data_IF_873274852948
#
_entry.id   IF_873274852948
#
_cell.length_a   1.000
_cell.length_b   1.000
_cell.length_c   1.000
_cell.angle_alpha   90.00
_cell.angle_beta   90.00
_cell.angle_gamma   90.00
#
_symmetry.space_group_name_H-M   'P 1'
#
loop_
_entity.id
_entity.type
_entity.pdbx_description
1 polymer ?
#
# COMPACT_ATOMS: atom_id res chain seq x y z
N UNK A 1 17.49 2.33 -7.24
CA UNK A 1 16.97 1.34 -6.26
C UNK A 1 16.36 0.29 -7.55
N UNK A 2 16.45 -1.22 -7.51
CA UNK A 2 15.42 -2.02 -8.55
C UNK A 2 14.49 -2.28 -7.40
N UNK A 3 13.41 -2.06 -7.95
CA UNK A 3 12.08 -1.92 -7.21
C UNK A 3 10.57 -2.87 -8.00
N UNK A 4 10.34 -3.73 -7.50
CA UNK A 4 9.33 -4.34 -8.14
C UNK A 4 7.50 -4.14 -7.67
N UNK A 5 6.68 -3.84 -8.56
CA UNK A 5 5.60 -3.43 -8.27
C UNK A 5 4.51 -4.31 -8.42
N UNK A 6 3.85 -5.09 -7.45
CA UNK A 6 2.85 -5.99 -7.84
C UNK A 6 1.64 -6.09 -8.35
N UNK A 7 0.66 -6.12 -8.66
CA UNK A 7 -0.88 -5.85 -8.93
C UNK A 7 -0.37 -4.07 -9.76
N UNK A 8 0.32 -4.11 -10.72
CA UNK A 8 0.91 -3.21 -11.19
C UNK A 8 -0.04 -2.61 -12.37
N UNK A 9 -0.59 -3.12 -12.64
CA UNK A 9 -2.02 -2.15 -13.41
C UNK A 9 -3.22 -1.53 -13.09
N UNK A 10 -3.34 -1.62 -11.48
CA UNK A 10 -3.94 -0.95 -10.60
C UNK A 10 -3.70 0.44 -10.62
N UNK A 11 -4.89 1.61 -10.43
CA UNK A 11 -4.81 2.93 -10.21
C UNK A 11 -4.14 3.41 -9.79
N UNK A 12 -3.18 2.80 -8.04
CA UNK A 12 -2.49 3.96 -7.36
C UNK A 12 -1.00 2.99 -7.62
N UNK A 13 -1.29 1.88 -8.02
CA UNK A 13 0.78 1.22 -8.49
C UNK A 13 0.61 1.70 -9.78
N UNK A 14 0.07 2.48 -10.57
CA UNK A 14 0.41 3.31 -12.00
C UNK A 14 0.93 4.84 -11.59
N UNK A 15 0.26 5.45 -10.22
CA UNK A 15 0.62 6.37 -10.02
C UNK A 15 2.39 6.22 -9.27
N UNK A 16 2.49 4.84 -8.74
CA UNK A 16 3.47 4.90 -7.50
C UNK A 16 4.99 4.46 -8.41
N UNK A 17 4.46 3.41 -9.64
CA UNK A 17 4.99 3.46 -10.65
C UNK A 17 5.69 5.00 -11.48
N UNK A 18 5.05 5.75 -11.90
CA UNK A 18 5.33 7.04 -12.43
C UNK A 18 5.86 7.74 -11.81
N UNK A 19 5.93 7.55 -10.28
CA UNK A 19 6.48 8.79 -9.15
C UNK A 19 7.98 7.84 -9.35
N UNK A 20 8.20 6.48 -9.01
CA UNK A 20 9.38 5.38 -8.88
C UNK A 20 10.24 6.11 -10.29
N UNK A 21 9.83 6.62 -11.39
CA UNK A 21 10.11 6.54 -13.12
C UNK A 21 10.60 7.77 -12.88
N UNK A 22 10.03 8.74 -12.44
CA UNK A 22 10.63 10.18 -12.40
C UNK A 22 11.80 10.26 -11.66
N UNK A 23 12.07 9.49 -10.30
CA UNK A 23 13.21 9.79 -9.52
C UNK A 23 14.38 8.75 -10.07
N UNK A 24 13.96 8.18 -10.97
CA UNK A 24 14.86 7.53 -12.12
C UNK A 24 15.45 5.89 -10.87
N UNK A 25 14.61 5.32 -10.62
CA UNK A 25 14.56 3.98 -10.17
C UNK A 25 14.10 3.30 -10.93
N UNK A 26 14.81 1.91 -10.98
CA UNK A 26 14.48 0.98 -11.80
C UNK A 26 13.47 0.20 -11.82
N UNK A 27 12.55 -0.02 -11.70
CA UNK A 27 10.89 -0.68 -11.61
C UNK A 27 10.99 -1.32 -12.64
N UNK A 28 10.39 -2.79 -12.07
CA UNK A 28 9.75 -3.88 -12.80
C UNK A 28 8.29 -4.32 -12.40
N UNK A 29 7.12 -4.09 -13.09
CA UNK A 29 6.38 -4.52 -12.98
C UNK A 29 5.40 -5.52 -13.02
N UNK A 30 4.80 -6.02 -12.36
CA UNK A 30 4.36 -7.74 -12.51
C UNK A 30 2.74 -7.61 -12.42
N UNK A 31 2.36 -8.01 -13.11
CA UNK A 31 0.54 -8.15 -13.31
C UNK A 31 -0.25 -9.61 -13.95
N UNK A 32 -0.90 -9.71 -13.97
CA UNK A 32 -1.65 -10.88 -14.64
C UNK A 32 -1.94 -10.97 -16.03
N UNK A 33 -2.02 -9.43 -16.49
CA UNK A 33 -2.56 -9.24 -18.12
C UNK A 33 -1.31 -8.30 -18.05
N UNK A 34 -1.62 -7.89 -20.09
CA UNK A 34 -0.63 -7.07 -20.32
C UNK A 34 -0.43 -6.11 -19.41
N UNK A 35 1.27 -5.20 -19.80
CA UNK A 35 1.60 -3.80 -18.93
C UNK A 35 0.75 -3.11 -19.19
N UNK A 36 0.07 -2.40 -18.39
CA UNK A 36 -1.16 -1.23 -18.49
C UNK A 36 -0.05 0.19 -18.09
N UNK A 37 1.24 0.17 -17.30
CA UNK A 37 2.03 0.76 -16.37
C UNK A 37 3.09 1.76 -17.01
N UNK A 38 3.81 2.59 -16.74
CA UNK A 38 4.63 2.85 -17.17
C UNK A 38 6.12 2.26 -17.47
N UNK A 39 6.35 0.99 -16.90
CA UNK A 39 7.43 0.98 -16.40
C UNK A 39 7.89 -0.12 -17.55
N UNK A 40 9.19 -0.07 -17.81
CA UNK A 40 9.52 -0.47 -18.97
C UNK A 40 9.98 -2.25 -18.61
N UNK A 41 10.74 -2.69 -17.73
CA UNK A 41 10.76 -3.69 -17.32
C UNK A 41 9.18 -4.23 -16.59
N UNK A 42 8.81 -5.34 -17.23
CA UNK A 42 7.38 -6.37 -16.91
C UNK A 42 7.98 -7.50 -17.30
N UNK A 43 6.96 -8.37 -16.35
CA UNK A 43 6.92 -10.07 -15.96
C UNK A 43 5.23 -9.95 -15.71
N UNK A 44 4.80 -11.10 -16.75
CA UNK A 44 3.26 -11.41 -16.93
C UNK A 44 3.43 -12.30 -15.84
N UNK A 45 2.60 -12.17 -14.64
CA UNK A 45 2.68 -13.07 -13.36
C UNK A 45 1.58 -12.74 -12.53
N UNK A 46 0.58 -14.10 -12.02
CA UNK A 46 0.13 -13.62 -11.27
C UNK A 46 1.07 -13.54 -9.54
N UNK A 47 0.19 -12.96 -8.81
CA UNK A 47 0.86 -12.70 -7.45
C UNK A 47 0.98 -14.09 -6.15
N UNK A 48 0.42 -14.79 -6.51
CA UNK A 48 0.49 -16.04 -6.55
C UNK A 48 0.90 -16.98 -6.65
N UNK A 49 0.95 -16.95 -8.17
CA UNK A 49 2.68 -17.70 -8.54
C UNK A 49 3.89 -16.77 -8.66
N UNK A 50 4.42 -15.97 -7.88
CA UNK A 50 5.50 -15.48 -7.73
C UNK A 50 6.47 -16.43 -6.68
N UNK A 51 7.57 -16.04 -6.79
CA UNK A 51 8.90 -17.02 -6.11
C UNK A 51 9.72 -16.27 -5.66
N UNK A 52 10.54 -16.74 -4.21
CA UNK A 52 11.95 -16.17 -3.61
C UNK A 52 12.56 -15.60 -4.98
N UNK A 53 13.02 -16.50 -6.17
CA UNK A 53 14.05 -16.46 -7.21
C UNK A 53 13.12 -14.72 -8.46
N UNK A 54 11.94 -14.40 -8.17
CA UNK A 54 11.22 -13.60 -9.08
C UNK A 54 11.61 -12.17 -8.46
N UNK A 55 11.32 -12.40 -6.91
CA UNK A 55 12.27 -10.66 -5.87
C UNK A 55 13.76 -10.80 -5.91
N UNK A 56 13.83 -11.48 -5.88
CA UNK A 56 15.73 -11.84 -4.53
C UNK A 56 16.47 -10.63 -5.17
N UNK A 57 16.36 -10.05 -6.61
CA UNK A 57 17.25 -8.87 -6.95
C UNK A 57 16.43 -7.34 -6.50
N UNK A 58 15.47 -7.35 -5.51
CA UNK A 58 15.04 -6.19 -5.75
C UNK A 58 15.26 -5.55 -4.20
N UNK A 59 15.51 -4.42 -4.35
CA UNK A 59 15.89 -3.58 -2.85
C UNK A 59 14.49 -3.52 -2.28
N UNK A 60 13.11 -3.08 -2.52
CA UNK A 60 11.89 -3.18 -2.34
C UNK A 60 10.47 -3.91 -3.62
N UNK A 61 9.61 -4.28 -2.85
CA UNK A 61 8.54 -4.88 -3.33
C UNK A 61 7.44 -3.90 -2.69
N UNK A 62 6.43 -3.10 -3.78
CA UNK A 62 5.37 -2.58 -3.68
C UNK A 62 3.99 -3.65 -3.61
N UNK A 63 3.38 -3.59 -3.10
CA UNK A 63 1.89 -4.80 -2.88
C UNK A 63 0.93 -3.60 -3.52
N UNK A 64 0.45 -3.67 -4.64
CA UNK A 64 -0.74 -2.82 -5.03
C UNK A 64 -1.89 -3.58 -5.13
N UNK A 65 -2.38 -4.66 -4.61
CA UNK A 65 -3.05 -5.68 -4.59
C UNK A 65 -4.66 -4.57 -4.14
N UNK A 66 -5.57 -5.44 -4.88
CA UNK A 66 -7.19 -4.75 -4.64
C UNK A 66 -8.21 -5.82 -5.39
N UNK A 67 -8.69 -5.94 -4.26
CA UNK A 67 -9.99 -6.61 -4.41
C UNK A 67 -11.26 -6.36 -3.80
N UNK A 68 -12.45 -6.53 -4.21
CA UNK A 68 -13.48 -5.91 -3.75
C UNK A 68 -15.16 -6.81 -3.97
N UNK A 69 -14.70 -7.53 -4.47
CA UNK A 69 -16.07 -8.84 -4.48
C UNK A 69 -16.22 -9.40 -3.18
N UNK A 70 -16.65 -9.87 -2.73
CA UNK A 70 -17.18 -11.31 -1.26
C UNK A 70 -16.19 -12.10 -1.60
N UNK A 71 -15.88 -12.54 -3.03
CA UNK A 71 -15.17 -13.82 -3.00
C UNK A 71 -13.73 -13.97 -2.87
N UNK A 72 -13.23 -12.53 -3.60
CA UNK A 72 -11.79 -11.84 -3.45
C UNK A 72 -11.08 -10.89 -2.30
N UNK A 73 -12.30 -10.60 -1.34
CA UNK A 73 -11.81 -9.80 -0.23
C UNK A 73 -10.71 -11.05 0.60
N UNK A 74 -10.71 -11.96 0.48
CA UNK A 74 -9.45 -12.77 1.57
C UNK A 74 -8.63 -12.68 1.15
N UNK A 75 -8.26 -12.48 0.00
CA UNK A 75 -7.33 -12.53 -0.91
C UNK A 75 -6.12 -11.29 -0.67
N UNK A 76 -6.61 -9.90 0.04
CA UNK A 76 -5.65 -8.68 0.81
C UNK A 76 -4.78 -9.52 1.63
N UNK A 77 -5.38 -10.25 2.55
CA UNK A 77 -4.24 -10.95 3.69
C UNK A 77 -3.35 -12.19 2.94
N UNK A 78 -3.97 -12.60 2.14
CA UNK A 78 -3.50 -14.01 1.12
C UNK A 78 -2.03 -13.70 0.61
N UNK A 79 -2.05 -12.71 -0.40
CA UNK A 79 -0.93 -11.89 -0.76
C UNK A 79 0.26 -11.60 -0.91
N UNK A 80 -0.66 -10.52 0.45
CA UNK A 80 0.19 -9.65 1.66
C UNK A 80 1.11 -10.97 2.68
N UNK A 81 0.52 -11.77 2.67
CA UNK A 81 1.38 -13.04 3.64
C UNK A 81 2.06 -13.63 2.56
N UNK A 82 1.71 -14.35 1.39
CA UNK A 82 2.45 -14.79 0.11
C UNK A 82 3.81 -13.82 0.10
N UNK A 83 3.96 -12.07 -0.30
CA UNK A 83 4.64 -11.92 -0.74
C UNK A 83 5.84 -11.62 0.70
N UNK A 84 5.33 -11.75 1.98
CA UNK A 84 5.98 -11.24 3.21
C UNK A 84 7.29 -12.80 2.99
N UNK A 85 6.29 -14.30 2.97
CA UNK A 85 7.13 -15.69 3.07
C UNK A 85 8.27 -14.90 2.12
N UNK A 86 8.09 -14.67 0.51
CA UNK A 86 8.64 -14.45 -0.65
C UNK A 86 10.17 -14.08 0.35
N UNK A 87 10.29 -12.98 1.20
CA UNK A 87 10.96 -11.68 1.14
C UNK A 87 11.41 -12.36 3.02
N UNK A 88 10.66 -12.99 3.43
CA UNK A 88 11.38 -13.28 4.89
C UNK A 88 12.99 -13.42 4.62
N UNK A 89 13.52 -12.94 5.90
CA UNK A 89 15.15 -13.20 6.11
C UNK A 89 15.85 -12.60 5.53
N UNK A 90 15.03 -11.55 4.39
CA UNK A 90 16.32 -10.98 3.49
C UNK A 90 16.14 -9.63 3.76
N UNK A 91 16.82 -8.70 2.57
CA UNK A 91 17.03 -7.22 3.19
C UNK A 91 15.86 -6.34 2.07
N UNK A 92 15.01 -7.40 1.54
CA UNK A 92 13.97 -6.37 0.70
C UNK A 92 12.75 -5.98 1.53
N UNK A 93 12.46 -5.02 1.41
CA UNK A 93 11.15 -4.46 1.91
C UNK A 93 9.88 -4.58 1.13
N UNK A 94 9.08 -4.75 1.79
CA UNK A 94 7.47 -5.32 1.24
C UNK A 94 6.54 -4.07 1.72
N UNK A 95 6.36 -3.04 0.88
CA UNK A 95 5.06 -2.30 1.38
C UNK A 95 4.05 -2.48 0.92
N UNK A 96 3.08 -2.71 1.60
CA UNK A 96 1.48 -2.38 1.13
C UNK A 96 0.42 -0.90 0.76
N UNK A 97 0.01 -1.23 -0.46
CA UNK A 97 -1.30 -0.21 -0.55
C UNK A 97 -2.08 -0.63 0.32
N UNK A 98 -2.17 0.12 1.72
CA UNK A 98 -3.13 -0.29 2.54
C UNK A 98 -4.26 0.32 2.59
N UNK A 99 -5.72 0.10 3.78
CA UNK A 99 -6.57 0.88 3.73
C UNK A 99 -6.78 1.89 5.50
N UNK A 100 -7.73 2.82 4.59
CA UNK A 100 -8.23 3.68 6.09
C UNK A 100 -8.79 3.00 7.34
N UNK A 101 -9.58 1.98 7.23
CA UNK A 101 -10.43 1.65 7.59
C UNK A 101 -9.71 1.55 8.93
N UNK A 102 -8.66 0.71 9.45
CA UNK A 102 -8.03 0.05 10.41
C UNK A 102 -7.51 1.60 11.60
N UNK A 103 -7.61 3.22 10.54
CA UNK A 103 -6.76 4.09 11.51
C UNK A 103 -7.82 4.33 12.89
N UNK A 104 -7.26 4.86 13.92
CA UNK A 104 -8.14 4.72 15.13
C UNK A 104 -8.63 6.02 15.08
N UNK A 105 -9.45 6.43 15.33
CA UNK A 105 -10.35 8.21 15.59
C UNK A 105 -9.97 8.52 16.91
N UNK A 106 -9.51 7.57 18.13
CA UNK A 106 -8.99 8.18 19.03
C UNK A 106 -7.92 7.87 19.96
N UNK A 107 -7.47 8.77 20.73
CA UNK A 107 -6.06 8.89 20.90
C UNK A 107 -5.85 7.45 22.26
N UNK A 108 -6.70 6.83 22.82
CA UNK A 108 -6.85 5.70 22.89
C UNK A 108 -6.57 4.34 22.06
N UNK A 109 -6.51 4.64 20.95
CA UNK A 109 -6.56 3.25 20.35
C UNK A 109 -7.67 2.17 20.44
N UNK A 110 -9.11 3.25 21.13
CA UNK A 110 -9.86 1.62 20.95
C UNK A 110 -10.88 1.74 20.14
N UNK A 111 -11.41 2.80 19.06
CA UNK A 111 -12.03 2.62 17.96
C UNK A 111 -11.44 3.12 16.54
N UNK A 112 -11.67 2.29 15.73
CA UNK A 112 -11.11 2.41 14.48
C UNK A 112 -12.42 3.34 13.70
N UNK A 113 -11.53 3.72 12.49
CA UNK A 113 -12.73 4.61 11.65
C UNK A 113 -14.23 3.43 10.99
N UNK A 114 -13.48 2.48 10.59
CA UNK A 114 -14.62 1.19 10.17
C UNK A 114 -15.70 1.35 11.45
N UNK A 115 -15.45 1.36 12.54
CA UNK A 115 -16.54 0.68 13.72
C UNK A 115 -17.12 1.77 13.77
N UNK A 116 -17.22 3.24 13.23
CA UNK A 116 -17.80 4.77 13.62
C UNK A 116 -19.22 4.61 12.64
N UNK A 117 -20.06 4.94 13.43
CA UNK A 117 -21.52 5.23 12.87
C UNK A 117 -21.78 5.83 10.87
N UNK A 118 -20.67 7.16 11.12
CA UNK A 118 -20.74 7.93 9.62
C UNK A 118 -19.93 6.52 8.62
N UNK A 119 -19.05 5.64 9.13
CA UNK A 119 -18.20 4.93 8.25
C UNK A 119 -19.58 4.76 6.97
N UNK A 120 -19.07 4.09 5.58
CA UNK A 120 -19.84 4.12 4.48
C UNK A 120 -20.17 2.60 4.46
N UNK A 121 -21.16 1.99 4.55
CA UNK A 121 -21.75 0.64 4.76
C UNK A 121 -21.32 -0.34 3.39
N UNK A 122 -20.78 0.35 2.30
CA UNK A 122 -20.50 -0.31 1.39
C UNK A 122 -19.09 -0.48 1.01
N UNK A 123 -18.10 0.50 1.86
CA UNK A 123 -16.96 0.10 1.97
C UNK A 123 -15.99 -0.62 2.81
N UNK A 124 -17.35 -0.87 4.41
CA UNK A 124 -17.06 -1.90 5.00
C UNK A 124 -16.25 -3.46 5.14
N UNK A 125 -17.05 -4.19 3.53
CA UNK A 125 -16.55 -5.68 3.27
C UNK A 125 -14.72 -5.33 3.12
N UNK A 126 -14.32 -3.99 2.57
CA UNK A 126 -12.92 -4.05 1.99
C UNK A 126 -12.28 -3.33 2.85
N UNK A 127 -12.37 -2.50 3.79
CA UNK A 127 -12.00 -2.11 5.34
C UNK A 127 -11.66 -2.90 5.79
N UNK A 128 -12.75 -4.82 6.39
CA UNK A 128 -12.36 -5.02 7.28
C UNK A 128 -11.12 -5.61 6.47
N UNK A 129 -11.22 -6.38 5.61
CA UNK A 129 -10.50 -6.98 5.24
C UNK A 129 -8.93 -6.69 4.88
N UNK A 130 -9.08 -5.57 5.02
CA UNK A 130 -7.61 -4.81 4.65
C UNK A 130 -7.44 -4.35 6.32
N UNK A 131 -8.02 -4.55 7.06
CA UNK A 131 -7.75 -4.68 8.50
C UNK A 131 -7.32 -6.14 9.22
N UNK A 132 -7.75 -7.15 8.58
CA UNK A 132 -7.50 -8.22 8.84
C UNK A 132 -6.39 -8.51 8.62
N UNK A 133 -5.77 -8.16 7.19
CA UNK A 133 -4.38 -8.10 6.67
C UNK A 133 -3.91 -7.68 7.32
N UNK A 134 -4.13 -6.39 7.74
CA UNK A 134 -2.20 -5.40 9.09
C UNK A 134 -2.60 -6.18 9.52
N UNK A 135 -3.61 -7.12 10.62
CA UNK A 135 -3.73 -7.98 11.78
C UNK A 135 -2.51 -8.93 11.64
N UNK A 136 -2.41 -9.46 10.64
CA UNK A 136 -1.76 -10.56 9.39
C UNK A 136 -0.69 -10.06 10.01
N UNK A 137 0.16 -8.81 9.43
CA UNK A 137 1.24 -8.36 9.20
C UNK A 137 1.99 -8.32 10.20
N UNK A 138 1.45 -7.52 11.48
CA UNK A 138 1.51 -7.13 12.86
C UNK A 138 2.21 -8.49 13.41
N UNK A 139 2.04 -9.68 12.80
CA UNK A 139 2.45 -11.14 13.50
C UNK A 139 3.51 -11.61 12.73
N UNK A 140 4.27 -10.40 12.30
CA UNK A 140 5.47 -11.28 11.46
C UNK A 140 6.49 -10.48 11.44
N UNK A 141 7.64 -11.06 12.18
CA UNK A 141 8.87 -10.50 12.58
C UNK A 141 9.99 -10.44 11.60
N UNK A 142 9.96 -11.95 10.67
CA UNK A 142 10.59 -12.52 9.58
C UNK A 142 10.79 -11.34 8.54
N UNK A 143 10.03 -10.52 8.01
CA UNK A 143 9.75 -9.85 6.90
C UNK A 143 9.63 -8.45 7.44
N UNK A 144 10.58 -7.86 6.62
CA UNK A 144 10.08 -6.12 6.99
C UNK A 144 9.32 -5.57 5.79
N UNK A 145 8.48 -5.09 6.48
CA UNK A 145 7.04 -4.45 6.20
C UNK A 145 6.84 -3.35 6.51
N UNK A 146 5.65 -2.73 6.09
CA UNK A 146 5.42 -1.48 5.88
C UNK A 146 4.27 -1.45 5.17
N UNK A 147 3.00 -1.08 6.19
CA UNK A 147 1.81 -1.22 5.73
C UNK A 147 1.12 0.90 5.88
N UNK A 148 1.20 1.04 4.22
CA UNK A 148 0.68 2.37 4.09
C UNK A 148 -0.59 2.35 3.81
N UNK A 149 -1.20 3.13 4.98
CA UNK A 149 -2.94 3.88 5.03
C UNK A 149 -2.92 5.08 4.23
N UNK A 150 -3.58 5.19 2.86
CA UNK A 150 -4.21 6.40 2.69
C UNK A 150 -4.90 6.99 3.27
N UNK A 151 -5.40 8.50 3.20
CA UNK A 151 -6.40 9.15 3.89
C UNK A 151 -7.92 8.49 3.71
N UNK A 152 -9.22 8.95 4.44
CA UNK A 152 -9.85 7.81 4.36
C UNK A 152 -11.19 8.18 2.90
N UNK A 153 -10.97 9.53 2.30
CA UNK A 153 -11.00 9.82 0.86
C UNK A 153 -9.69 9.91 0.01
N UNK A 154 -9.81 8.65 -0.63
CA UNK A 154 -8.57 8.39 -1.48
C UNK A 154 -8.86 8.98 -3.09
N UNK A 155 -8.14 9.66 -3.55
CA UNK A 155 -9.27 10.06 -4.61
C UNK A 155 -8.13 9.79 -5.96
N UNK A 156 -8.45 8.96 -6.52
CA UNK A 156 -7.54 8.47 -8.15
C UNK A 156 -7.03 9.67 -9.17
N UNK A 157 -8.29 10.74 -9.30
CA UNK A 157 -8.69 11.73 -9.71
C UNK A 157 -7.93 13.03 -9.65
N UNK A 158 -7.71 13.11 -7.99
CA UNK A 158 -7.09 13.87 -7.60
C UNK A 158 -6.10 14.73 -7.41
N UNK A 159 -5.76 15.98 -7.69
CA UNK A 159 -5.13 17.08 -8.00
C UNK A 159 -3.48 16.11 -7.39
N UNK A 160 -2.40 16.54 -8.32
CA UNK A 160 -1.15 16.71 -7.37
C UNK A 160 -0.79 17.51 -6.52
N UNK A 161 -0.32 17.92 -5.32
CA UNK A 161 -0.37 19.19 -4.77
C UNK A 161 1.00 19.42 -4.42
N UNK A 162 1.86 18.09 -4.26
CA UNK A 162 3.25 17.82 -4.13
C UNK A 162 3.71 18.21 -2.62
N UNK A 163 2.45 17.83 -1.69
CA UNK A 163 3.14 17.92 -0.26
C UNK A 163 1.50 16.84 0.34
N UNK A 164 2.23 16.28 1.46
CA UNK A 164 1.42 15.51 2.14
C UNK A 164 2.13 15.54 3.46
N UNK A 165 1.19 15.05 4.79
CA UNK A 165 1.82 15.01 6.10
C UNK A 165 1.78 13.59 6.28
N UNK A 166 2.54 12.59 7.19
CA UNK A 166 2.95 11.77 7.44
C UNK A 166 2.05 11.50 8.78
N UNK A 167 0.92 10.65 9.00
CA UNK A 167 0.54 10.08 10.10
C UNK A 167 0.78 8.72 10.78
N UNK A 168 0.67 8.35 11.54
CA UNK A 168 1.13 7.13 12.35
C UNK A 168 -0.53 6.63 12.08
N UNK A 169 -0.79 5.43 13.55
CA UNK A 169 -1.90 4.64 13.90
C UNK A 169 -3.08 5.49 13.64
N UNK A 170 -3.18 6.76 14.16
CA UNK A 170 -4.80 7.25 13.92
C UNK A 170 -4.79 8.30 12.65
N UNK A 171 -6.51 8.42 12.82
CA UNK A 171 -6.62 9.46 11.50
C UNK A 171 -6.06 10.51 11.35
N UNK A 172 -4.95 11.03 10.30
CA UNK A 172 -4.90 12.13 10.27
C UNK A 172 -5.55 12.94 9.44
N UNK A 173 -5.90 14.20 9.99
CA UNK A 173 -6.37 15.45 9.29
C UNK A 173 -5.57 16.54 8.51
N UNK A 174 -6.00 16.85 7.52
CA UNK A 174 -5.51 17.82 6.91
C UNK A 174 -5.67 19.30 8.26
N UNK A 175 -5.26 20.38 7.07
CA UNK A 175 -5.09 22.00 8.43
C UNK A 175 -6.68 22.37 8.22
N UNK A 176 -6.96 21.67 6.75
CA UNK A 176 -8.79 22.08 6.43
C UNK A 176 -9.68 21.04 7.78
N UNK A 177 -9.24 20.15 8.27
CA UNK A 177 -9.87 19.34 9.03
C UNK A 177 -10.23 17.46 7.85
N UNK A 178 -9.90 17.62 6.72
CA UNK A 178 -10.28 16.55 5.99
C UNK A 178 -9.13 15.43 5.86
N UNK A 179 -9.70 14.21 5.52
CA UNK A 179 -8.76 13.21 5.76
C UNK A 179 -8.78 12.59 4.19
N UNK A 180 -8.18 13.59 3.26
CA UNK A 180 -8.17 13.27 1.53
C UNK A 180 -7.03 13.23 1.70
N UNK A 181 -6.16 12.56 0.30
CA UNK A 181 -5.17 12.43 -0.70
C UNK A 181 -5.29 11.94 -1.62
N UNK A 182 -5.04 12.68 -2.83
CA UNK A 182 -4.69 12.02 -4.36
C UNK A 182 -3.68 10.91 -4.76
N UNK A 183 -4.41 10.20 -5.40
CA UNK A 183 -3.05 8.61 -5.79
C UNK A 183 -2.14 9.37 -6.09
N UNK A 184 -2.22 10.51 -6.54
CA UNK A 184 -0.71 11.03 -7.40
C UNK A 184 0.38 11.78 -5.66
N UNK A 185 -0.29 12.60 -5.00
CA UNK A 185 0.53 12.58 -3.19
C UNK A 185 0.61 11.33 -2.77
N UNK A 186 0.02 10.57 -2.52
CA UNK A 186 -0.13 9.44 -2.09
C UNK A 186 1.35 8.83 -2.64
N UNK A 187 1.53 8.91 -3.56
CA UNK A 187 2.78 8.09 -4.36
C UNK A 187 3.46 8.97 -4.02
N UNK A 188 3.93 9.96 -3.94
CA UNK A 188 5.05 11.00 -3.63
C UNK A 188 5.24 10.17 -2.07
N UNK A 189 4.30 9.85 -0.88
CA UNK A 189 4.68 10.01 0.27
C UNK A 189 5.19 8.13 0.06
N UNK A 190 4.65 7.12 -0.83
CA UNK A 190 4.92 5.80 -1.18
C UNK A 190 6.14 6.05 -1.23
N UNK A 191 6.71 6.69 -1.65
CA UNK A 191 8.92 6.74 -2.74
C UNK A 191 9.07 6.99 -2.14
N UNK A 192 8.93 8.37 -1.11
CA UNK A 192 9.91 8.89 0.09
C UNK A 192 9.73 7.79 1.08
N UNK A 193 9.26 7.00 1.54
CA UNK A 193 9.33 5.82 2.36
C UNK A 193 9.90 4.55 2.16
N UNK A 194 10.07 4.25 0.86
CA UNK A 194 10.84 3.56 0.20
C UNK A 194 12.53 3.74 0.15
N UNK A 195 12.61 5.51 -0.15
CA UNK A 195 14.18 5.65 -0.40
C UNK A 195 14.23 6.08 1.01
N UNK A 196 14.03 6.72 2.43
CA UNK A 196 14.05 6.70 3.83
C UNK A 196 14.46 4.93 4.47
N UNK A 197 14.01 3.90 3.37
CA UNK A 197 13.58 2.56 4.20
C UNK A 197 13.36 2.53 5.76
N UNK A 198 12.75 3.62 6.52
CA UNK A 198 12.61 4.00 7.36
C UNK A 198 11.11 3.01 7.75
N UNK A 199 10.34 3.08 9.57
CA UNK A 199 9.20 2.73 9.62
C UNK A 199 8.70 1.19 9.35
N UNK A 200 10.02 0.39 9.43
CA UNK A 200 9.91 -1.28 9.26
C UNK A 200 9.05 -1.67 10.24
N UNK A 201 8.17 -2.76 10.01
CA UNK A 201 7.27 -3.60 11.16
C UNK A 201 6.21 -2.57 11.79
N UNK A 202 5.75 -1.12 10.77
CA UNK A 202 5.22 -0.44 11.39
C UNK A 202 3.79 -0.06 9.88
N UNK A 203 2.84 0.50 10.65
CA UNK A 203 1.88 1.22 10.02
C UNK A 203 1.75 2.82 9.80
N UNK A 204 1.86 3.37 8.54
CA UNK A 204 1.97 4.60 8.73
C UNK A 204 1.13 4.87 7.94
N UNK A 205 0.67 6.27 7.92
CA UNK A 205 -0.84 6.81 7.10
C UNK A 205 -0.25 8.49 6.11
N UNK A 206 -0.91 8.50 5.50
CA UNK A 206 -0.93 9.71 4.51
C UNK A 206 -1.84 10.47 4.14
N UNK A 207 -1.60 11.31 4.45
CA UNK A 207 -2.75 12.43 4.06
C UNK A 207 -2.37 13.82 3.56
N UNK A 208 -2.85 14.75 2.57
CA UNK A 208 -2.52 15.55 1.82
C UNK A 208 -2.15 16.99 3.00
N UNK A 209 -1.28 17.99 2.66
CA UNK A 209 -0.84 19.02 3.62
C UNK A 209 -2.22 19.83 2.96
#
# INVERSE_FOLDING_TARGET
MKIAVVASNGKASKAIIAELIARGHAVTAFARGANQSAAKGFVQKDIMALTKEDLARFDAVVDGFGAYTPETLPLHTQTSQHLADLVAGTDTRLYIVGGAGSLYVDPAHTVQLLDTPEFPAEFYPIAKAQTEELAALRSRTDAKWVFVSPAADFRADGAKTGKYVLGGEELTLSAAGESVISYADYALGMVDLIESGAHVGERVSLVQA
#
